data_IF_833027270015
#
_entry.id   IF_833027270015
#
_cell.length_a   1.000
_cell.length_b   1.000
_cell.length_c   1.000
_cell.angle_alpha   90.00
_cell.angle_beta   90.00
_cell.angle_gamma   90.00
#
_symmetry.space_group_name_H-M   'P 1'
#
loop_
_entity.id
_entity.type
_entity.pdbx_description
1 polymer ?
#
# COMPACT_ATOMS: atom_id res chain seq x y z
N UNK A 1 4.92 17.37 -2.66
CA UNK A 1 6.59 17.38 -2.83
C UNK A 1 7.05 18.96 -2.29
N UNK A 2 6.73 20.05 -2.44
CA UNK A 2 7.00 21.67 -2.55
C UNK A 2 7.34 21.64 -0.84
N UNK A 3 6.61 21.19 -0.25
CA UNK A 3 6.52 21.71 1.57
C UNK A 3 7.97 20.55 2.45
N UNK A 4 8.48 19.46 1.49
CA UNK A 4 9.06 18.96 2.05
C UNK A 4 10.70 19.73 1.39
N UNK A 5 10.65 20.25 0.38
CA UNK A 5 12.19 20.73 -0.29
C UNK A 5 12.18 21.99 0.81
N UNK A 6 10.98 22.45 0.78
CA UNK A 6 10.79 23.95 1.40
C UNK A 6 11.77 23.10 2.78
N UNK A 7 11.65 22.40 3.22
CA UNK A 7 11.93 22.05 4.85
C UNK A 7 13.80 21.55 5.14
N UNK A 8 13.89 21.33 3.66
CA UNK A 8 15.39 21.62 3.41
C UNK A 8 16.47 22.37 3.18
N UNK A 9 15.87 23.41 2.58
CA UNK A 9 16.03 25.04 2.39
C UNK A 9 15.42 26.54 2.68
N UNK A 10 16.09 27.13 3.16
CA UNK A 10 15.64 28.31 3.68
C UNK A 10 15.13 29.42 2.73
N UNK A 11 16.12 29.19 1.29
CA UNK A 11 16.01 30.29 0.36
C UNK A 11 14.54 29.66 -0.79
N UNK A 12 14.80 28.56 -0.70
CA UNK A 12 13.10 27.69 -1.51
C UNK A 12 12.44 28.35 -0.29
N UNK A 13 12.26 28.00 1.04
CA UNK A 13 11.16 27.91 1.66
C UNK A 13 10.58 29.66 1.55
N UNK A 14 11.34 30.42 1.16
CA UNK A 14 10.94 32.07 1.64
C UNK A 14 10.17 32.03 0.00
N UNK A 15 10.82 31.45 -1.05
CA UNK A 15 10.58 32.01 -2.32
C UNK A 15 9.16 31.19 -2.61
N UNK A 16 9.15 30.06 -1.58
CA UNK A 16 7.70 29.08 -1.78
C UNK A 16 6.61 29.95 -1.17
N UNK A 17 6.62 30.51 -0.06
CA UNK A 17 6.40 31.34 1.05
C UNK A 17 5.08 32.65 0.26
N UNK A 18 6.54 33.39 -0.32
CA UNK A 18 6.22 34.38 -1.84
C UNK A 18 4.94 33.65 -2.38
N UNK A 19 5.10 32.76 -3.35
CA UNK A 19 3.96 32.29 -4.45
C UNK A 19 2.86 32.15 -3.78
N UNK A 20 3.07 31.58 -1.89
CA UNK A 20 1.64 31.46 -1.80
C UNK A 20 0.70 32.28 -1.09
N UNK A 21 1.77 33.66 -0.68
CA UNK A 21 1.25 34.57 -0.83
C UNK A 21 0.65 35.41 -1.83
N UNK A 22 0.86 35.21 -2.80
CA UNK A 22 0.23 35.91 -3.95
C UNK A 22 -1.65 35.22 -4.19
N UNK A 23 -1.87 34.10 -3.34
CA UNK A 23 -3.54 34.23 -3.31
C UNK A 23 -3.89 33.00 -4.41
N UNK A 24 -3.33 33.31 -5.59
CA UNK A 24 -3.90 32.65 -6.87
C UNK A 24 -3.59 31.20 -6.75
N UNK A 25 -2.55 31.22 -6.25
CA UNK A 25 -1.93 29.57 -6.29
C UNK A 25 -2.46 28.67 -5.52
N UNK A 26 -3.43 29.07 -4.75
CA UNK A 26 -3.55 27.95 -3.60
C UNK A 26 -5.27 27.50 -4.08
N UNK A 27 -5.75 28.15 -5.22
CA UNK A 27 -6.71 27.75 -5.71
C UNK A 27 -6.59 27.35 -7.25
N UNK A 28 -5.21 27.28 -7.57
CA UNK A 28 -5.27 26.89 -9.06
C UNK A 28 -5.36 25.37 -9.51
N UNK A 29 -6.15 25.41 -10.26
CA UNK A 29 -6.37 23.64 -10.99
C UNK A 29 -5.26 23.69 -11.63
N UNK A 30 -4.31 24.24 -12.33
CA UNK A 30 -3.65 24.04 -13.58
C UNK A 30 -2.46 23.97 -13.43
N UNK A 31 -2.37 22.40 -13.57
CA UNK A 31 -0.43 22.09 -13.04
C UNK A 31 0.44 22.28 -13.44
N UNK A 32 0.21 22.81 -14.46
CA UNK A 32 1.81 24.00 -14.64
C UNK A 32 2.06 25.08 -13.87
N UNK A 33 0.83 25.95 -14.01
CA UNK A 33 1.46 26.85 -12.80
C UNK A 33 1.60 26.58 -11.69
N UNK A 34 0.75 25.22 -10.92
CA UNK A 34 1.71 24.75 -9.78
C UNK A 34 2.38 24.38 -9.31
N UNK A 35 3.07 23.52 -11.25
CA UNK A 35 4.60 23.29 -11.01
C UNK A 35 5.80 24.49 -11.18
N UNK A 36 5.54 25.26 -12.22
CA UNK A 36 6.39 26.89 -12.16
C UNK A 36 6.97 27.24 -10.39
N UNK A 37 5.30 27.60 -10.00
CA UNK A 37 5.42 28.28 -8.94
C UNK A 37 6.07 27.95 -7.71
N UNK A 38 5.70 26.52 -7.47
CA UNK A 38 5.89 25.44 -6.32
C UNK A 38 6.74 24.85 -6.12
N UNK A 39 8.10 24.64 -7.53
CA UNK A 39 8.43 23.66 -7.93
C UNK A 39 9.92 24.56 -8.07
N UNK A 40 9.42 24.78 -9.62
CA UNK A 40 10.68 25.37 -10.42
C UNK A 40 11.08 26.83 -9.58
N UNK A 41 10.13 27.62 -9.79
CA UNK A 41 10.71 29.09 -9.27
C UNK A 41 11.47 29.00 -7.77
N UNK A 42 10.85 28.26 -6.79
CA UNK A 42 11.40 27.66 -5.36
C UNK A 42 12.86 27.43 -5.49
N UNK A 43 12.79 26.29 -6.67
CA UNK A 43 14.20 25.69 -6.48
C UNK A 43 15.57 26.35 -7.41
N UNK A 44 14.87 26.97 -8.43
CA UNK A 44 15.89 28.55 -8.86
C UNK A 44 16.40 29.41 -7.78
N UNK A 45 15.47 29.46 -6.56
CA UNK A 45 15.99 30.34 -5.44
C UNK A 45 16.89 29.54 -4.51
N UNK A 46 16.98 27.90 -4.48
CA UNK A 46 17.32 26.93 -3.45
C UNK A 46 19.12 27.22 -3.46
N UNK A 47 19.76 27.72 -2.17
CA UNK A 47 20.91 27.98 -1.71
C UNK A 47 21.49 26.38 -2.19
N UNK A 48 21.01 25.04 -2.07
CA UNK A 48 21.23 23.99 -1.96
C UNK A 48 22.67 23.69 -2.64
N UNK A 49 23.24 22.93 -1.95
CA UNK A 49 24.82 22.78 -2.44
C UNK A 49 24.89 21.25 -2.61
N UNK A 50 24.58 20.15 -3.86
CA UNK A 50 25.10 19.26 -4.06
C UNK A 50 23.80 18.31 -4.36
N UNK A 51 23.29 17.42 -5.07
CA UNK A 51 22.18 16.62 -5.14
C UNK A 51 20.86 15.98 -4.69
N UNK A 52 20.05 17.33 -5.19
CA UNK A 52 18.49 17.09 -4.81
C UNK A 52 17.92 15.75 -5.71
N UNK A 53 17.15 15.04 -4.59
CA UNK A 53 15.83 14.18 -5.25
C UNK A 53 14.70 13.94 -4.98
N UNK A 54 14.18 14.05 -6.15
CA UNK A 54 12.48 14.01 -5.93
C UNK A 54 12.14 12.81 -5.94
N UNK A 55 11.19 12.09 -5.15
CA UNK A 55 10.56 10.60 -5.28
C UNK A 55 9.30 11.21 -5.62
N UNK A 56 8.91 10.26 -6.54
CA UNK A 56 7.54 10.12 -7.10
C UNK A 56 7.15 9.12 -6.78
N UNK A 57 6.62 8.55 -5.92
CA UNK A 57 5.60 6.95 -5.65
C UNK A 57 4.24 6.84 -6.40
N UNK A 58 4.21 5.94 -6.80
CA UNK A 58 3.04 5.17 -7.69
C UNK A 58 2.53 6.29 -8.57
N UNK A 59 3.72 6.59 -9.87
CA UNK A 59 3.20 7.65 -11.01
C UNK A 59 1.43 7.01 -11.62
N UNK A 60 1.55 5.64 -11.65
CA UNK A 60 0.23 5.10 -11.89
C UNK A 60 -1.30 5.49 -11.55
N UNK A 61 -0.87 5.71 -9.90
CA UNK A 61 -2.25 6.14 -9.34
C UNK A 61 -2.57 7.65 -9.60
N UNK A 62 -1.53 8.68 -10.34
CA UNK A 62 -1.91 9.73 -10.76
C UNK A 62 -3.15 10.17 -11.07
N UNK A 63 -4.01 9.17 -11.23
CA UNK A 63 -5.42 9.78 -11.93
C UNK A 63 -5.34 8.87 -13.16
N UNK A 64 -6.79 8.78 -14.60
CA UNK A 64 -6.61 8.14 -15.23
C UNK A 64 -6.00 8.61 -16.44
N UNK A 65 -5.18 7.76 -17.79
CA UNK A 65 -4.65 7.97 -18.29
C UNK A 65 -5.11 9.09 -19.39
N UNK A 66 -6.12 10.12 -19.49
CA UNK A 66 -6.21 11.22 -19.97
C UNK A 66 -5.46 12.12 -18.95
N UNK A 67 -5.86 12.13 -17.74
CA UNK A 67 -5.37 13.18 -16.72
C UNK A 67 -3.84 13.06 -16.21
N UNK A 68 -4.00 12.21 -16.19
CA UNK A 68 -2.03 12.02 -15.94
C UNK A 68 -1.22 12.30 -17.17
N UNK A 69 -1.45 12.12 -18.20
CA UNK A 69 -1.06 12.38 -19.42
C UNK A 69 -0.89 14.11 -19.30
N UNK A 70 -1.06 15.04 -18.52
CA UNK A 70 -0.92 16.16 -18.13
C UNK A 70 0.42 16.28 -17.08
N UNK A 71 0.25 15.16 -16.27
CA UNK A 71 1.65 14.82 -15.35
C UNK A 71 2.71 14.41 -15.87
N UNK A 72 2.61 13.50 -17.73
CA UNK A 72 3.66 12.63 -17.97
C UNK A 72 4.50 14.14 -18.96
N UNK A 73 3.45 15.07 -19.83
CA UNK A 73 4.03 16.16 -20.50
C UNK A 73 4.79 17.42 -19.67
N UNK A 74 4.36 17.22 -18.37
CA UNK A 74 4.39 18.43 -17.31
C UNK A 74 6.37 17.40 -17.14
N UNK A 75 6.18 16.45 -16.21
CA UNK A 75 7.93 16.05 -15.99
C UNK A 75 8.28 16.27 -17.28
N UNK A 76 8.41 15.52 -18.06
CA UNK A 76 9.11 15.57 -19.88
C UNK A 76 9.47 17.07 -19.80
N UNK A 77 8.80 18.30 -19.27
CA UNK A 77 9.32 19.48 -19.66
C UNK A 77 9.88 19.90 -18.49
N UNK A 78 9.49 19.65 -17.30
CA UNK A 78 10.51 19.89 -16.00
C UNK A 78 11.69 19.56 -15.56
N UNK A 79 11.81 18.35 -15.94
CA UNK A 79 13.33 17.86 -15.62
C UNK A 79 14.71 19.24 -16.53
N UNK A 80 13.92 19.76 -17.80
CA UNK A 80 14.72 20.82 -18.22
C UNK A 80 14.67 21.94 -17.64
N UNK A 81 13.55 22.82 -17.01
CA UNK A 81 13.41 24.20 -16.00
C UNK A 81 14.11 23.84 -14.93
N UNK A 82 14.00 22.87 -14.28
CA UNK A 82 14.93 22.71 -12.72
C UNK A 82 16.49 22.45 -12.60
N UNK A 83 17.35 23.60 -11.68
CA UNK A 83 18.42 23.15 -11.52
C UNK A 83 19.46 21.77 -11.93
N UNK A 84 20.71 22.18 -12.55
CA UNK A 84 21.17 20.75 -12.75
C UNK A 84 21.38 19.24 -12.02
N UNK A 85 21.28 19.81 -10.74
CA UNK A 85 21.28 19.00 -9.27
C UNK A 85 20.48 18.44 -9.24
N UNK A 86 19.12 18.00 -9.30
CA UNK A 86 17.96 18.29 -9.26
C UNK A 86 17.92 16.98 -10.16
N UNK A 87 17.71 15.72 -9.20
CA UNK A 87 16.93 14.13 -9.86
C UNK A 87 15.61 13.52 -9.70
N UNK A 88 15.50 12.58 -10.46
CA UNK A 88 13.89 12.33 -10.01
C UNK A 88 14.21 10.71 -9.86
N UNK A 89 13.53 10.12 -9.06
CA UNK A 89 13.07 8.87 -8.95
C UNK A 89 11.75 8.38 -8.92
N UNK A 90 11.31 7.73 -9.87
CA UNK A 90 9.63 7.72 -9.93
C UNK A 90 9.32 6.20 -9.75
N UNK A 91 8.79 5.43 -9.25
CA UNK A 91 8.63 3.94 -8.98
C UNK A 91 7.12 4.26 -9.77
N UNK A 92 6.14 3.28 -10.65
CA UNK A 92 5.20 3.02 -11.34
C UNK A 92 4.97 1.43 -11.62
N UNK A 93 3.65 0.81 -11.74
CA UNK A 93 3.52 0.27 -12.84
C UNK A 93 3.96 0.40 -14.16
N UNK A 94 3.70 -1.19 -15.24
CA UNK A 94 3.95 -0.94 -16.38
C UNK A 94 3.23 -0.19 -17.45
N UNK A 95 1.85 0.68 -17.07
CA UNK A 95 0.59 1.12 -17.46
C UNK A 95 1.35 1.58 -18.98
N UNK A 96 0.75 1.89 -20.25
CA UNK A 96 1.25 1.71 -21.55
C UNK A 96 1.26 3.25 -22.00
N UNK A 97 0.67 4.00 -21.53
CA UNK A 97 1.11 5.47 -21.52
C UNK A 97 2.35 5.54 -20.75
N UNK A 98 2.94 4.98 -19.75
CA UNK A 98 3.95 5.22 -18.26
C UNK A 98 5.21 4.90 -18.96
N UNK A 99 4.81 3.50 -19.83
CA UNK A 99 6.01 2.78 -20.63
C UNK A 99 6.43 3.80 -21.84
N UNK A 100 5.44 3.86 -22.64
CA UNK A 100 5.91 5.12 -23.77
C UNK A 100 6.25 6.22 -23.70
N UNK A 101 5.94 6.62 -22.10
CA UNK A 101 5.90 7.91 -21.81
C UNK A 101 8.48 7.64 -21.50
N UNK A 102 8.24 6.52 -20.74
CA UNK A 102 9.96 6.21 -20.53
C UNK A 102 10.76 5.69 -20.90
N UNK A 103 10.48 5.89 -22.90
CA UNK A 103 11.27 5.76 -23.76
C UNK A 103 12.05 7.40 -24.16
N UNK A 104 11.72 8.66 -23.59
CA UNK A 104 12.23 9.87 -23.32
C UNK A 104 13.66 9.26 -23.27
N UNK A 105 14.49 9.94 -24.12
CA UNK A 105 16.42 9.71 -23.92
C UNK A 105 16.98 10.09 -22.49
N UNK A 106 16.20 11.24 -21.90
CA UNK A 106 16.62 11.30 -20.69
C UNK A 106 16.36 10.84 -19.46
N UNK A 107 15.51 9.51 -19.52
CA UNK A 107 15.00 8.60 -18.72
C UNK A 107 15.64 7.33 -18.61
N UNK A 108 15.80 6.99 -17.28
CA UNK A 108 16.53 5.38 -17.25
C UNK A 108 15.79 4.76 -16.66
N UNK A 109 14.92 4.02 -17.47
CA UNK A 109 13.95 3.28 -17.01
C UNK A 109 14.69 1.87 -16.53
N UNK A 110 13.82 1.09 -15.99
CA UNK A 110 14.71 -0.11 -15.23
C UNK A 110 13.08 -1.20 -14.82
N UNK A 111 12.69 -2.05 -15.06
CA UNK A 111 11.83 -2.99 -14.89
C UNK A 111 11.95 -3.89 -14.09
N UNK A 112 11.40 -3.97 -12.60
CA UNK A 112 11.64 -4.84 -11.49
C UNK A 112 11.80 -6.80 -12.34
N UNK A 113 11.02 -6.73 -13.40
CA UNK A 113 10.88 -8.02 -13.77
C UNK A 113 12.55 -8.11 -15.10
N UNK A 114 13.30 -7.39 -15.11
CA UNK A 114 14.61 -7.57 -16.04
C UNK A 114 15.66 -8.41 -14.47
N UNK A 115 14.85 -8.67 -13.09
CA UNK A 115 15.60 -8.57 -11.92
C UNK A 115 15.37 -10.11 -11.86
N UNK A 116 17.07 -10.70 -11.49
CA UNK A 116 17.09 -12.43 -11.42
C UNK A 116 16.07 -13.00 -10.42
N UNK A 117 15.42 -13.92 -10.79
CA UNK A 117 14.42 -14.22 -10.01
C UNK A 117 14.67 -15.09 -8.77
N UNK A 118 16.13 -15.96 -9.39
CA UNK A 118 16.86 -17.12 -8.27
C UNK A 118 17.53 -15.71 -7.02
N UNK A 119 18.04 -14.48 -7.38
CA UNK A 119 18.42 -13.44 -6.23
C UNK A 119 17.15 -13.02 -5.42
N UNK A 120 16.14 -12.21 -6.11
CA UNK A 120 14.75 -12.06 -5.45
C UNK A 120 14.06 -13.20 -4.76
N UNK A 121 14.15 -14.47 -4.97
CA UNK A 121 13.35 -15.44 -4.39
C UNK A 121 14.57 -16.06 -3.04
N UNK A 122 15.86 -16.20 -3.50
CA UNK A 122 16.72 -15.80 -1.96
C UNK A 122 16.28 -14.45 -1.04
N UNK A 123 16.35 -13.80 -1.17
CA UNK A 123 15.72 -12.56 -0.34
C UNK A 123 14.54 -12.61 0.05
N UNK A 124 13.80 -13.14 -0.39
CA UNK A 124 12.13 -13.67 0.14
C UNK A 124 12.76 -14.70 1.23
N UNK A 125 13.44 -15.71 0.63
CA UNK A 125 13.83 -16.96 1.58
C UNK A 125 14.41 -16.08 2.96
N UNK A 126 15.13 -14.92 2.72
CA UNK A 126 15.51 -14.44 4.18
C UNK A 126 14.71 -13.60 4.21
N UNK A 127 13.87 -13.18 4.14
CA UNK A 127 12.84 -12.03 4.74
C UNK A 127 11.72 -12.99 5.62
N UNK A 128 11.37 -13.97 4.98
CA UNK A 128 10.45 -15.52 5.13
C UNK A 128 11.52 -15.79 6.86
N UNK A 129 12.52 -15.98 7.03
CA UNK A 129 13.72 -16.42 7.80
C UNK A 129 13.24 -15.23 9.08
N UNK A 130 13.55 -14.11 8.70
CA UNK A 130 13.60 -13.05 9.23
C UNK A 130 12.49 -12.54 10.11
N UNK A 131 11.29 -12.62 9.61
CA UNK A 131 9.30 -12.78 9.86
C UNK A 131 9.83 -13.65 11.05
N UNK A 132 10.10 -14.87 11.22
CA UNK A 132 10.21 -15.88 11.89
C UNK A 132 10.86 -15.59 13.27
N UNK A 133 12.18 -15.64 12.64
CA UNK A 133 13.34 -15.43 13.91
C UNK A 133 13.15 -13.64 14.71
N UNK A 134 12.25 -12.28 14.45
CA UNK A 134 11.83 -11.81 15.24
C UNK A 134 10.65 -11.70 15.53
N UNK A 135 9.36 -13.01 15.20
CA UNK A 135 8.36 -12.73 15.90
C UNK A 135 8.37 -14.08 17.50
N UNK A 136 9.08 -14.88 16.71
CA UNK A 136 9.62 -16.15 18.20
C UNK A 136 10.91 -15.31 19.19
N UNK A 137 11.53 -14.78 18.87
CA UNK A 137 13.25 -14.55 19.19
C UNK A 137 14.02 -15.88 19.97
N UNK A 138 13.63 -15.99 18.85
CA UNK A 138 14.62 -17.49 18.78
C UNK A 138 15.68 -17.84 17.65
N UNK A 139 16.38 -18.77 17.89
CA UNK A 139 16.91 -19.01 16.59
C UNK A 139 16.71 -19.76 15.51
N UNK A 140 15.96 -19.35 14.33
CA UNK A 140 15.79 -19.89 13.14
C UNK A 140 16.16 -21.59 12.97
N UNK A 141 15.48 -22.44 13.02
CA UNK A 141 15.30 -23.98 13.13
C UNK A 141 16.40 -23.98 12.00
N UNK A 142 17.67 -24.51 11.81
CA UNK A 142 18.53 -24.76 10.58
C UNK A 142 18.12 -25.99 10.35
N UNK A 143 17.30 -26.64 10.45
CA UNK A 143 17.06 -28.32 10.16
C UNK A 143 16.94 -27.89 8.76
N UNK A 144 17.40 -28.85 7.73
CA UNK A 144 16.49 -29.24 6.48
C UNK A 144 15.25 -29.06 5.99
N UNK A 145 14.53 -29.69 6.98
CA UNK A 145 12.97 -29.34 7.43
C UNK A 145 12.34 -27.92 7.74
N UNK A 146 13.10 -27.38 8.75
CA UNK A 146 13.36 -25.88 8.82
C UNK A 146 13.08 -24.93 7.67
N UNK A 147 14.59 -25.63 7.07
CA UNK A 147 14.64 -24.63 5.94
C UNK A 147 13.81 -24.85 4.78
N UNK A 148 13.57 -26.17 4.42
CA UNK A 148 13.03 -26.74 3.50
C UNK A 148 11.52 -25.89 2.87
N UNK A 149 10.47 -25.71 3.91
CA UNK A 149 9.40 -24.99 4.00
C UNK A 149 9.22 -23.47 3.37
N UNK A 150 10.72 -22.53 3.82
CA UNK A 150 10.99 -21.38 3.58
C UNK A 150 11.51 -21.06 2.51
N UNK A 151 12.15 -21.98 2.11
CA UNK A 151 12.26 -21.99 0.66
C UNK A 151 11.00 -22.12 -0.36
N UNK A 152 10.29 -23.37 -0.09
CA UNK A 152 9.45 -23.95 -1.09
C UNK A 152 8.47 -22.51 -1.13
N UNK A 153 8.10 -21.49 0.19
CA UNK A 153 7.44 -20.31 0.21
C UNK A 153 7.75 -19.48 -0.67
N UNK A 154 9.30 -18.81 -0.72
CA UNK A 154 9.68 -18.21 -1.49
C UNK A 154 10.06 -18.63 -2.82
N UNK A 155 9.75 -20.01 -3.48
CA UNK A 155 9.55 -20.12 -5.22
C UNK A 155 8.19 -20.07 -5.24
N UNK A 156 7.09 -20.28 -4.09
CA UNK A 156 5.80 -20.41 -4.45
C UNK A 156 5.57 -18.52 -4.40
N UNK A 157 6.00 -17.44 -4.08
CA UNK A 157 5.88 -15.85 -3.66
C UNK A 157 6.42 -15.77 -5.16
N UNK A 158 7.01 -16.58 -6.27
CA UNK A 158 7.62 -15.83 -7.92
C UNK A 158 7.96 -14.32 -8.03
N UNK A 159 8.84 -13.70 -6.56
CA UNK A 159 9.17 -12.16 -6.81
C UNK A 159 8.16 -11.31 -5.87
N UNK A 160 6.96 -12.11 -5.46
CA UNK A 160 6.30 -11.39 -4.86
C UNK A 160 5.96 -10.98 -3.43
N UNK A 161 6.95 -10.10 -2.79
CA UNK A 161 7.28 -9.41 -1.42
C UNK A 161 6.30 -9.27 -0.85
N UNK A 162 5.00 -9.32 -1.29
CA UNK A 162 3.41 -8.38 -1.08
C UNK A 162 3.17 -10.14 -0.44
N UNK A 163 2.87 -11.15 -1.11
CA UNK A 163 2.42 -12.15 -0.98
C UNK A 163 3.39 -12.89 -0.13
N UNK A 164 4.42 -12.70 0.34
CA UNK A 164 5.46 -13.65 1.75
C UNK A 164 4.95 -12.68 2.41
N UNK A 165 5.03 -11.62 2.69
CA UNK A 165 4.45 -11.07 3.54
C UNK A 165 3.36 -11.04 4.12
N UNK A 166 1.96 -11.80 3.24
CA UNK A 166 0.81 -11.91 3.96
C UNK A 166 0.87 -13.45 4.35
N UNK A 167 2.17 -13.81 3.68
CA UNK A 167 1.92 -15.44 4.20
C UNK A 167 2.84 -15.27 5.53
N UNK A 168 3.72 -14.49 5.86
CA UNK A 168 4.24 -14.33 6.93
C UNK A 168 2.97 -14.04 8.01
N UNK A 169 2.26 -13.11 7.86
CA UNK A 169 0.91 -12.35 8.55
C UNK A 169 0.12 -13.86 9.16
N UNK A 170 -0.08 -14.66 7.84
CA UNK A 170 -0.91 -15.85 7.81
C UNK A 170 -0.37 -17.01 9.12
N UNK A 171 1.06 -17.01 8.77
CA UNK A 171 1.38 -18.68 9.14
C UNK A 171 1.93 -18.08 10.80
N UNK A 172 2.48 -16.56 11.20
CA UNK A 172 2.54 -16.04 12.24
C UNK A 172 1.57 -15.63 13.26
N UNK A 173 -0.06 -15.46 13.18
CA UNK A 173 -0.82 -15.02 13.40
C UNK A 173 -0.77 -14.68 14.87
N UNK A 174 -1.81 -13.87 15.64
CA UNK A 174 -0.92 -13.26 16.85
C UNK A 174 -1.27 -13.87 18.14
N UNK A 175 -1.60 -15.20 18.13
CA UNK A 175 -1.77 -16.39 19.07
C UNK A 175 -1.22 -17.48 18.62
N UNK A 176 -0.15 -17.93 17.80
CA UNK A 176 -0.01 -19.20 17.33
C UNK A 176 1.61 -19.46 17.63
N UNK A 177 1.61 -20.53 18.11
CA UNK A 177 2.72 -21.29 18.73
C UNK A 177 3.84 -21.81 17.54
N UNK A 178 5.40 -21.73 17.36
CA UNK A 178 5.96 -22.13 16.55
C UNK A 178 5.90 -23.50 15.38
N UNK A 179 5.09 -24.35 16.12
CA UNK A 179 4.83 -25.51 15.97
C UNK A 179 3.94 -25.46 14.78
N UNK A 180 2.54 -24.66 15.72
CA UNK A 180 1.37 -24.78 14.18
C UNK A 180 2.05 -23.45 12.95
N UNK A 181 2.87 -22.55 13.34
CA UNK A 181 3.37 -22.10 12.03
C UNK A 181 4.24 -22.58 10.91
N UNK A 182 4.40 -24.00 11.77
CA UNK A 182 5.29 -24.47 10.98
C UNK A 182 4.46 -25.84 9.83
N UNK A 183 3.68 -26.28 10.90
CA UNK A 183 2.47 -27.09 9.86
C UNK A 183 1.61 -25.88 8.88
N UNK A 184 1.18 -25.09 9.27
CA UNK A 184 0.75 -23.75 8.28
C UNK A 184 1.69 -23.91 7.08
N UNK A 185 2.54 -23.49 7.25
CA UNK A 185 3.53 -23.46 6.16
C UNK A 185 3.83 -24.79 5.44
N UNK A 186 4.00 -25.41 6.56
CA UNK A 186 3.35 -27.10 5.64
C UNK A 186 2.82 -27.53 4.48
N UNK A 187 1.35 -27.20 5.17
CA UNK A 187 0.27 -27.01 4.34
C UNK A 187 0.02 -25.40 3.05
N UNK A 188 0.97 -24.97 3.41
CA UNK A 188 1.16 -24.24 2.21
C UNK A 188 1.70 -24.56 1.03
N UNK A 189 2.92 -25.51 1.36
CA UNK A 189 3.73 -25.78 0.48
C UNK A 189 3.39 -27.52 -0.11
N UNK A 190 2.76 -27.86 0.48
CA UNK A 190 1.67 -28.95 -0.09
C UNK A 190 0.36 -28.87 -0.90
N UNK A 191 -0.16 -27.74 -0.50
CA UNK A 191 -1.37 -27.37 -0.78
C UNK A 191 -1.11 -26.59 -2.28
N UNK A 192 -2.51 -26.16 -2.78
CA UNK A 192 -2.37 -24.98 -3.91
C UNK A 192 -1.87 -23.58 -3.23
N UNK A 193 -0.86 -22.94 -3.63
CA UNK A 193 -0.56 -21.77 -4.05
C UNK A 193 -1.66 -20.67 -3.56
N UNK A 194 -2.26 -20.58 -2.33
CA UNK A 194 -3.58 -19.60 -2.16
C UNK A 194 -3.09 -17.95 -2.96
N UNK A 195 -4.38 -17.23 -3.45
CA UNK A 195 -4.48 -16.21 -4.35
C UNK A 195 -4.22 -14.78 -3.02
N UNK A 196 -3.83 -13.78 -3.24
CA UNK A 196 -3.33 -12.90 -2.39
C UNK A 196 -4.47 -12.20 -2.28
N UNK A 197 -5.62 -12.35 -2.07
CA UNK A 197 -7.04 -12.42 -2.29
C UNK A 197 -7.56 -13.16 -0.89
N UNK A 198 -7.34 -14.25 -1.23
CA UNK A 198 -7.51 -15.55 -0.42
C UNK A 198 -6.51 -15.34 0.88
N UNK A 199 -5.62 -15.01 0.46
CA UNK A 199 -4.54 -14.96 2.06
C UNK A 199 -4.87 -12.93 2.87
N UNK A 200 -5.39 -12.23 2.12
CA UNK A 200 -5.76 -11.54 3.39
C UNK A 200 -7.46 -11.50 3.71
N UNK A 201 -7.89 -12.32 3.01
CA UNK A 201 -9.67 -13.05 3.80
C UNK A 201 -8.88 -13.76 5.04
N UNK A 202 -7.72 -15.03 4.90
CA UNK A 202 -7.79 -15.98 5.37
C UNK A 202 -6.83 -14.72 7.04
N UNK A 203 -5.89 -14.00 6.81
CA UNK A 203 -5.68 -13.25 7.99
C UNK A 203 -6.46 -12.80 8.51
N UNK A 204 -7.44 -12.24 7.78
CA UNK A 204 -8.66 -11.34 8.85
C UNK A 204 -9.07 -12.24 9.33
N UNK A 205 -9.75 -13.48 8.75
CA UNK A 205 -10.29 -14.72 9.32
C UNK A 205 -9.65 -15.09 10.53
N UNK A 206 -8.34 -15.06 10.98
CA UNK A 206 -7.40 -15.46 11.98
C UNK A 206 -8.23 -14.75 13.43
N UNK A 207 -8.57 -13.66 13.14
CA UNK A 207 -8.61 -12.35 14.45
C UNK A 207 -10.19 -12.88 15.28
N UNK A 208 -9.94 -13.46 16.26
CA UNK A 208 -11.17 -13.79 16.75
C UNK A 208 -12.53 -12.77 16.74
N UNK A 209 -12.07 -11.53 16.77
CA UNK A 209 -13.11 -10.71 16.70
C UNK A 209 -13.90 -10.50 15.71
N UNK A 210 -13.53 -10.78 14.46
CA UNK A 210 -14.44 -10.92 13.40
C UNK A 210 -15.59 -12.23 13.24
N UNK A 211 -15.28 -13.01 14.11
CA UNK A 211 -16.05 -13.71 14.92
C UNK A 211 -17.71 -12.90 15.29
N UNK A 212 -17.69 -12.14 15.97
CA UNK A 212 -18.63 -11.38 16.16
C UNK A 212 -19.11 -10.41 15.08
N UNK A 213 -20.38 -10.71 14.95
CA UNK A 213 -21.15 -10.06 13.97
C UNK A 213 -21.08 -8.19 13.82
N UNK A 214 -20.89 -7.83 15.45
CA UNK A 214 -21.23 -6.07 15.63
C UNK A 214 -19.43 -5.33 15.45
N UNK A 215 -18.82 -6.11 15.50
CA UNK A 215 -17.01 -6.46 14.93
C UNK A 215 -17.00 -6.44 13.58
N UNK A 216 -17.46 -7.13 13.09
CA UNK A 216 -17.35 -7.23 11.65
C UNK A 216 -18.07 -5.90 11.05
N UNK A 217 -19.41 -5.69 11.21
CA UNK A 217 -20.33 -4.19 11.06
C UNK A 217 -19.63 -3.24 11.49
N UNK A 218 -18.83 -3.08 12.63
CA UNK A 218 -17.62 -1.80 12.44
C UNK A 218 -16.73 -1.73 11.88
N UNK A 219 -16.24 -2.83 11.05
CA UNK A 219 -14.71 -2.98 10.63
C UNK A 219 -15.18 -2.46 9.23
N UNK A 220 -16.55 -3.24 8.59
CA UNK A 220 -17.04 -2.65 7.26
C UNK A 220 -17.47 -1.35 7.00
N UNK A 221 -17.88 -0.79 8.58
CA UNK A 221 -18.48 0.61 8.32
C UNK A 221 -16.74 1.49 8.23
N UNK A 222 -15.83 0.95 9.20
CA UNK A 222 -14.78 2.39 9.27
C UNK A 222 -14.07 1.83 7.99
N UNK A 223 -13.20 1.01 6.92
CA UNK A 223 -13.43 0.95 5.54
C UNK A 223 -13.63 1.07 4.81
N UNK A 224 -15.23 1.40 5.02
CA UNK A 224 -15.60 2.09 3.78
C UNK A 224 -15.63 3.61 3.85
N UNK A 225 -15.16 4.08 4.99
CA UNK A 225 -15.29 5.63 4.58
C UNK A 225 -13.35 5.57 5.05
N UNK A 226 -12.28 4.89 4.71
CA UNK A 226 -11.03 5.04 4.59
C UNK A 226 -11.23 4.83 2.81
N UNK A 227 -11.87 4.14 2.38
CA UNK A 227 -10.98 4.09 1.50
C UNK A 227 -12.07 4.56 0.12
N UNK A 228 -13.26 5.65 0.62
CA UNK A 228 -13.74 6.63 0.29
C UNK A 228 -13.25 8.13 0.42
N UNK A 229 -12.53 8.48 1.55
CA UNK A 229 -11.79 9.74 1.54
C UNK A 229 -11.20 9.80 1.10
N UNK A 230 -11.00 10.93 0.65
CA UNK A 230 -9.49 11.48 -0.41
C UNK A 230 -8.20 11.81 -0.06
N UNK A 231 -8.41 12.02 1.57
CA UNK A 231 -7.29 12.42 2.60
C UNK A 231 -7.36 10.73 3.41
N UNK A 232 -6.74 10.36 3.96
CA UNK A 232 -6.36 9.10 4.88
C UNK A 232 -7.36 9.86 6.37
N UNK A 233 -7.57 9.34 6.90
CA UNK A 233 -8.52 9.81 8.73
C UNK A 233 -7.23 9.00 9.54
N UNK A 234 -7.17 9.55 10.56
CA UNK A 234 -6.20 8.73 12.10
C UNK A 234 -7.51 8.42 12.57
N UNK A 235 -7.28 7.26 13.66
CA UNK A 235 -7.82 6.52 14.51
C UNK A 235 -8.95 7.95 15.71
N UNK A 236 -8.12 8.56 15.78
CA UNK A 236 -8.91 10.42 16.62
C UNK A 236 -9.59 10.56 15.64
N UNK A 237 -9.77 11.07 14.53
CA UNK A 237 -10.71 11.56 13.35
C UNK A 237 -11.78 11.00 13.14
N UNK A 238 -11.57 9.39 12.91
CA UNK A 238 -12.48 8.23 12.85
C UNK A 238 -13.23 8.06 14.05
N UNK A 239 -13.37 7.76 15.32
CA UNK A 239 -13.84 8.07 16.51
C UNK A 239 -14.90 8.87 16.85
N UNK A 240 -13.98 10.62 16.02
CA UNK A 240 -14.76 11.30 16.35
C UNK A 240 -16.23 11.69 15.34
N UNK A 241 -16.02 11.17 13.87
CA UNK A 241 -16.42 11.36 13.26
C UNK A 241 -17.62 10.36 13.22
N UNK A 242 -17.60 8.76 13.86
CA UNK A 242 -18.24 7.53 14.19
C UNK A 242 -18.59 7.68 15.97
N UNK A 243 -18.78 8.70 16.33
CA UNK A 243 -19.46 8.48 17.97
C UNK A 243 -20.61 7.99 18.64
N UNK A 244 -21.46 8.34 17.39
CA UNK A 244 -22.78 7.60 17.55
C UNK A 244 -23.26 6.43 16.38
N UNK A 245 -22.52 5.91 16.03
CA UNK A 245 -22.92 5.25 14.13
C UNK A 245 -22.23 3.71 14.88
N UNK A 246 -21.24 3.62 15.40
CA UNK A 246 -20.83 2.03 15.71
C UNK A 246 -20.64 2.09 17.52
N UNK A 247 -20.68 0.60 17.90
CA UNK A 247 -20.78 0.19 19.10
C UNK A 247 -19.33 0.17 19.68
N UNK A 248 -18.43 -0.11 18.66
CA UNK A 248 -16.88 -0.23 18.95
C UNK A 248 -16.23 1.14 18.74
N UNK A 249 -14.97 0.95 19.88
CA UNK A 249 -13.97 1.97 19.47
C UNK A 249 -13.11 1.44 18.48
N UNK A 250 -13.13 2.60 17.72
CA UNK A 250 -12.21 2.59 16.11
C UNK A 250 -11.12 1.75 16.47
N UNK A 251 -10.40 2.19 17.40
CA UNK A 251 -8.82 1.77 17.33
C UNK A 251 -8.70 0.13 18.12
N UNK A 252 -10.05 -0.35 18.57
CA UNK A 252 -10.50 -1.67 19.04
C UNK A 252 -10.43 -2.74 17.31
N UNK A 253 -10.83 -1.80 16.77
CA UNK A 253 -10.95 -2.57 15.45
C UNK A 253 -9.84 -2.44 14.47
N UNK A 254 -8.80 -1.33 14.66
CA UNK A 254 -8.09 -1.49 13.45
C UNK A 254 -7.05 -2.05 13.95
N UNK A 255 -6.33 -2.21 15.66
CA UNK A 255 -5.51 -2.68 16.20
C UNK A 255 -5.45 -4.37 15.87
N UNK A 256 -6.32 -5.19 15.47
CA UNK A 256 -6.72 -6.52 15.52
C UNK A 256 -6.16 -6.93 13.82
N UNK A 257 -6.05 -6.08 12.81
CA UNK A 257 -5.45 -6.13 11.69
C UNK A 257 -4.56 -5.26 10.81
N UNK A 258 -3.77 -4.63 11.99
CA UNK A 258 -2.53 -3.61 11.98
C UNK A 258 -1.15 -4.20 11.53
N UNK A 259 -1.30 -6.00 11.05
CA UNK A 259 0.22 -6.16 10.61
C UNK A 259 -0.59 -6.36 9.05
N UNK A 260 -1.48 -5.77 8.57
CA UNK A 260 -2.32 -5.59 7.13
C UNK A 260 -2.18 -3.85 6.77
N UNK A 261 -2.36 -3.51 8.09
CA UNK A 261 -2.21 -1.68 8.12
C UNK A 261 -1.34 -1.08 8.52
N UNK A 262 -0.13 -1.01 8.76
CA UNK A 262 1.14 -1.02 9.51
C UNK A 262 0.98 0.77 9.93
N UNK A 263 1.42 1.26 11.02
CA UNK A 263 0.95 3.16 11.01
C UNK A 263 -0.14 3.70 11.53
N UNK A 264 -0.91 2.72 12.09
CA UNK A 264 -2.25 3.16 12.53
C UNK A 264 -1.66 3.96 14.37
N UNK A 265 -1.34 4.71 14.33
CA UNK A 265 -1.72 5.58 15.46
C UNK A 265 -2.60 6.44 15.84
N UNK A 266 -2.53 7.28 17.13
CA UNK A 266 -4.01 7.45 17.43
C UNK A 266 -4.29 9.11 16.42
N UNK A 267 -2.99 9.27 15.89
CA UNK A 267 -2.84 11.13 15.78
C UNK A 267 -2.32 10.77 13.82
N UNK A 268 -1.78 9.91 13.25
CA UNK A 268 -1.03 9.73 12.37
C UNK A 268 -2.62 8.80 11.52
N UNK A 269 -2.27 9.60 10.07
CA UNK A 269 -3.58 9.02 9.29
C UNK A 269 -3.32 7.40 9.36
N UNK A 270 -4.21 6.54 8.94
CA UNK A 270 -4.40 4.88 9.02
C UNK A 270 -3.68 5.07 7.26
N UNK A 271 -2.57 4.08 7.06
CA UNK A 271 -2.34 4.18 5.81
C UNK A 271 -2.64 2.34 5.27
N UNK A 272 -2.98 2.24 4.30
CA UNK A 272 -3.02 1.07 3.67
C UNK A 272 -1.35 0.53 3.00
N UNK A 273 -1.01 -0.76 3.43
CA UNK A 273 0.03 -1.51 3.18
C UNK A 273 -0.04 -1.31 1.66
N UNK A 274 -0.60 -1.76 1.07
CA UNK A 274 -0.74 -2.21 -0.62
C UNK A 274 -1.97 -1.47 -0.85
N UNK A 275 -1.74 -1.05 -2.16
CA UNK A 275 -2.82 -0.58 -3.46
C UNK A 275 -4.03 -1.73 -3.45
N UNK A 276 -3.34 -3.30 -3.49
CA UNK A 276 -4.10 -4.38 -3.74
C UNK A 276 -5.19 -4.48 -2.56
N UNK A 277 -4.62 -4.20 -1.40
CA UNK A 277 -5.86 -4.57 0.01
C UNK A 277 -7.26 -3.56 -0.79
N UNK A 278 -6.73 -2.71 -1.08
CA UNK A 278 -8.16 -1.54 -1.03
C UNK A 278 -8.89 -2.31 -2.38
N UNK A 279 -8.04 -2.91 -3.83
CA UNK A 279 -8.67 -3.72 -4.52
C UNK A 279 -9.71 -4.78 -3.60
N UNK A 280 -9.08 -5.37 -2.75
CA UNK A 280 -10.19 -7.02 -2.47
C UNK A 280 -10.93 -6.32 -1.33
N UNK A 281 -10.55 -5.16 -0.46
CA UNK A 281 -11.92 -4.79 0.32
C UNK A 281 -12.75 -4.25 -0.40
N UNK A 282 -12.77 -3.13 -1.44
CA UNK A 282 -13.65 -2.94 -2.59
C UNK A 282 -14.55 -4.14 -3.23
N UNK A 283 -13.58 -5.23 -3.74
CA UNK A 283 -14.60 -6.20 -3.82
C UNK A 283 -15.73 -6.85 -3.05
N UNK A 284 -14.95 -7.07 -1.60
CA UNK A 284 -15.62 -7.20 -0.40
C UNK A 284 -17.31 -6.94 0.03
N UNK A 285 -16.98 -5.16 0.01
CA UNK A 285 -17.90 -4.59 -0.43
C UNK A 285 -18.93 -4.16 -1.50
N UNK A 286 -18.81 -4.90 -2.94
CA UNK A 286 -19.48 -4.52 -3.90
C UNK A 286 -19.98 -5.59 -3.51
N UNK A 287 -19.81 -6.72 -3.70
CA UNK A 287 -20.62 -8.30 -3.47
C UNK A 287 -21.88 -8.08 -2.62
N UNK A 288 -21.61 -7.37 -1.64
CA UNK A 288 -22.76 -7.09 -0.39
C UNK A 288 -23.81 -6.06 -0.94
N UNK A 289 -23.39 -5.17 -2.09
CA UNK A 289 -24.45 -4.37 -2.23
C UNK A 289 -25.49 -4.49 -3.49
N UNK A 290 -24.87 -5.86 -3.84
CA UNK A 290 -26.09 -6.57 -5.02
C UNK A 290 -27.26 -7.42 -4.32
N UNK A 291 -26.69 -8.07 -3.26
CA UNK A 291 -27.72 -8.80 -2.62
C UNK A 291 -28.62 -8.55 -1.51
N UNK A 292 -29.02 -7.08 -1.24
CA UNK A 292 -30.04 -6.30 -0.50
C UNK A 292 -31.11 -6.08 -1.67
N UNK A 293 -30.96 -6.27 -3.01
CA UNK A 293 -31.91 -5.97 -3.99
C UNK A 293 -32.54 -7.18 -4.50
N UNK A 294 -32.04 -8.26 -4.96
CA UNK A 294 -32.45 -9.35 -5.82
C UNK A 294 -32.51 -11.02 -5.26
N UNK A 295 -33.75 -11.40 -5.34
CA UNK A 295 -34.25 -12.91 -5.31
C UNK A 295 -32.72 -13.66 -6.13
N UNK A 296 -32.64 -14.82 -6.14
CA UNK A 296 -32.09 -16.24 -7.05
C UNK A 296 -32.35 -15.86 -8.70
N UNK A 297 -31.18 -16.96 -9.09
CA UNK A 297 -30.30 -17.87 -8.87
C UNK A 297 -29.09 -18.23 -9.86
N UNK A 298 -27.99 -18.47 -8.90
CA UNK A 298 -26.67 -19.60 -9.68
C UNK A 298 -26.31 -18.97 -10.91
N UNK A 299 -24.86 -19.15 -11.79
CA UNK A 299 -23.64 -19.50 -11.06
C UNK A 299 -22.75 -18.01 -11.47
N UNK A 300 -21.49 -18.46 -12.09
CA UNK A 300 -20.32 -19.05 -11.69
C UNK A 300 -19.69 -19.78 -10.28
N UNK A 301 -19.60 -18.64 -9.33
CA UNK A 301 -18.78 -18.43 -8.31
C UNK A 301 -19.25 -19.29 -6.91
N UNK A 302 -20.38 -19.54 -7.02
CA UNK A 302 -21.50 -19.66 -5.95
C UNK A 302 -21.30 -20.37 -4.98
N UNK A 303 -20.25 -20.26 -3.76
CA UNK A 303 -20.07 -20.97 -2.83
C UNK A 303 -19.55 -20.04 -1.42
N UNK A 304 -19.79 -18.87 -1.15
CA UNK A 304 -19.50 -18.59 0.27
C UNK A 304 -21.14 -17.99 0.97
N UNK A 305 -21.81 -18.79 0.88
CA UNK A 305 -22.67 -19.29 2.01
C UNK A 305 -23.15 -20.30 2.65
N UNK A 306 -22.01 -20.89 4.39
CA UNK A 306 -22.39 -21.92 4.46
C UNK A 306 -21.94 -21.79 6.34
N UNK A 307 -22.15 -20.69 6.87
CA UNK A 307 -22.61 -20.71 8.23
C UNK A 307 -23.99 -20.31 8.10
N UNK A 308 -25.09 -21.00 8.99
CA UNK A 308 -25.91 -21.35 9.20
C UNK A 308 -26.70 -20.23 10.65
N UNK A 309 -27.26 -19.31 10.14
CA UNK A 309 -29.18 -19.48 10.88
C UNK A 309 -29.11 -19.99 12.00
N UNK A 310 -28.80 -19.07 13.15
CA UNK A 310 -30.08 -18.97 14.46
C UNK A 310 -29.81 -17.21 13.97
#
# INVERSE_FOLDING_TARGET
MSRNLAGGDVQYWESLAESIKKGSIRTSTNTNTQFEELIVKPSKAASTIGPVLIILDALDESGDPIERKEVLDLLSRGFSELPPNYRFLITSRPESDIVSWSEHPTILCKHMDDLDLDETTRDIQRYISSCVYHHYYQVVDTSDNGLYWRSALAKQAKGHFQWASTVCNYILGPTICQTEAVERAKDLVHGSPPTLYQLYYDVLMQQPEFSRQGFFLAFKIIMRILITMREPLSIYALQTFLQEDISYDVCSVIQPINALFPGASSNDPIRYLYASMIDFLTICFIEIVKDEQVKTVINPFTWILQIMVI
#
